data_IF_867746376146
#
_entry.id   IF_867746376146
#
_cell.length_a   1.000
_cell.length_b   1.000
_cell.length_c   1.000
_cell.angle_alpha   90.00
_cell.angle_beta   90.00
_cell.angle_gamma   90.00
#
_symmetry.space_group_name_H-M   'P 1'
#
loop_
_entity.id
_entity.type
_entity.pdbx_description
1 polymer ?
#
# COMPACT_ATOMS: atom_id res chain seq x y z
N UNK A 1 -3.96 -5.39 -31.23
CA UNK A 1 -3.38 -5.70 -29.87
C UNK A 1 -4.34 -6.82 -29.15
N UNK A 2 -4.87 -7.76 -29.90
CA UNK A 2 -5.21 -8.74 -29.52
C UNK A 2 -4.28 -10.07 -29.27
N UNK A 3 -3.44 -10.35 -30.96
CA UNK A 3 -2.45 -11.43 -30.69
C UNK A 3 -1.21 -11.01 -29.80
N UNK A 4 -1.16 -9.52 -28.90
CA UNK A 4 0.08 -9.67 -27.59
C UNK A 4 -0.66 -9.98 -26.53
N UNK A 5 -2.15 -10.18 -26.40
CA UNK A 5 -2.89 -10.14 -25.08
C UNK A 5 -2.96 -11.84 -25.00
N UNK A 6 -2.66 -12.73 -26.15
CA UNK A 6 -3.26 -14.10 -26.26
C UNK A 6 -1.96 -14.58 -25.51
N UNK A 7 -0.83 -14.08 -25.92
CA UNK A 7 0.95 -14.11 -25.10
C UNK A 7 0.94 -14.09 -23.69
N UNK A 8 0.34 -12.82 -23.21
CA UNK A 8 0.05 -12.67 -21.87
C UNK A 8 -0.36 -13.29 -20.84
N UNK A 9 -2.04 -14.04 -21.60
CA UNK A 9 -2.46 -14.71 -20.77
C UNK A 9 -2.39 -16.25 -21.03
N UNK A 10 -0.66 -16.71 -21.92
CA UNK A 10 -0.65 -18.33 -21.66
C UNK A 10 -1.21 -19.17 -20.11
N UNK A 11 -2.05 -19.72 -19.99
CA UNK A 11 -1.44 -20.79 -19.00
C UNK A 11 -0.56 -21.81 -18.89
N UNK A 12 1.16 -21.04 -18.39
CA UNK A 12 2.01 -21.82 -18.13
C UNK A 12 1.92 -23.48 -17.43
N UNK A 13 0.86 -23.23 -16.78
CA UNK A 13 0.75 -24.86 -15.67
C UNK A 13 0.32 -26.22 -17.01
N UNK A 14 0.59 -25.73 -18.14
CA UNK A 14 -0.05 -26.72 -19.00
C UNK A 14 0.93 -27.17 -19.62
N UNK A 15 2.05 -26.20 -19.70
CA UNK A 15 3.45 -26.69 -20.33
C UNK A 15 4.87 -27.06 -19.60
N UNK A 16 4.99 -26.24 -18.26
CA UNK A 16 5.78 -26.38 -17.45
C UNK A 16 5.05 -26.19 -16.04
N UNK A 17 6.18 -27.04 -15.14
CA UNK A 17 5.73 -26.64 -13.69
C UNK A 17 6.91 -25.81 -13.03
N UNK A 18 7.30 -24.84 -13.43
CA UNK A 18 7.98 -23.57 -13.10
C UNK A 18 7.04 -22.41 -13.01
N UNK A 19 7.38 -21.48 -12.00
CA UNK A 19 6.65 -20.57 -11.82
C UNK A 19 7.33 -18.99 -12.08
N UNK A 20 6.85 -17.85 -11.95
CA UNK A 20 7.07 -16.59 -11.87
C UNK A 20 7.05 -15.90 -10.47
N UNK A 21 8.10 -15.23 -10.39
CA UNK A 21 7.89 -14.54 -8.94
C UNK A 21 7.99 -13.22 -9.15
N UNK A 22 7.33 -12.25 -9.19
CA UNK A 22 7.58 -10.91 -9.29
C UNK A 22 8.38 -10.24 -7.36
N UNK A 23 9.52 -9.86 -7.83
CA UNK A 23 9.89 -9.63 -6.55
C UNK A 23 9.59 -8.04 -5.89
N UNK A 24 8.77 -7.83 -5.33
CA UNK A 24 8.26 -5.94 -5.23
C UNK A 24 9.50 -5.49 -4.07
N UNK A 25 9.57 -4.49 -3.94
CA UNK A 25 10.07 -3.49 -2.90
C UNK A 25 9.86 -1.95 -2.92
N UNK A 26 9.99 -1.01 -1.94
CA UNK A 26 10.08 0.09 -1.47
C UNK A 26 11.58 1.01 -2.13
N UNK A 27 11.40 1.87 -2.29
CA UNK A 27 12.65 2.51 -3.63
C UNK A 27 13.35 3.20 -2.67
N UNK A 28 14.17 4.34 -3.11
CA UNK A 28 15.05 5.25 -2.19
C UNK A 28 14.16 6.63 -2.03
N UNK A 29 12.68 6.98 -2.45
CA UNK A 29 11.83 7.81 -1.93
C UNK A 29 11.21 7.46 -1.02
N UNK A 30 10.73 6.43 -0.77
CA UNK A 30 10.18 5.78 0.58
C UNK A 30 8.41 5.56 -0.19
N UNK A 31 8.31 5.91 -0.68
CA UNK A 31 6.83 5.89 -1.85
C UNK A 31 7.15 5.00 -2.99
N UNK A 32 8.20 5.08 -3.88
CA UNK A 32 8.67 4.97 -5.34
C UNK A 32 8.32 2.89 -4.86
N UNK A 33 7.51 2.28 -5.59
CA UNK A 33 7.11 1.34 -5.48
C UNK A 33 8.26 0.27 -6.97
N UNK A 34 9.51 -0.59 -6.69
CA UNK A 34 9.61 -1.27 -7.86
C UNK A 34 9.88 -2.73 -7.52
N UNK A 35 10.07 -3.00 -8.97
CA UNK A 35 9.72 -4.63 -8.93
C UNK A 35 10.63 -5.18 -10.12
N UNK A 36 10.97 -6.53 -9.71
CA UNK A 36 11.48 -7.54 -11.24
C UNK A 36 10.95 -8.79 -11.06
N UNK A 37 10.77 -9.47 -11.96
CA UNK A 37 10.45 -11.14 -12.05
C UNK A 37 11.86 -11.94 -12.33
N UNK A 38 11.52 -13.07 -11.55
CA UNK A 38 12.02 -14.59 -11.44
C UNK A 38 11.42 -15.50 -12.16
N UNK A 39 12.30 -16.51 -12.43
CA UNK A 39 12.02 -17.79 -12.77
C UNK A 39 12.03 -18.44 -11.75
N UNK A 40 11.20 -19.45 -10.74
CA UNK A 40 11.39 -20.90 -10.21
C UNK A 40 10.49 -22.11 -10.42
N UNK A 41 12.01 -23.26 -10.27
CA UNK A 41 11.64 -24.21 -10.87
C UNK A 41 10.34 -24.78 -10.16
N UNK A 42 9.67 -24.71 -9.41
CA UNK A 42 7.89 -25.03 -9.27
C UNK A 42 7.51 -23.83 -8.11
N UNK A 43 6.19 -23.95 -7.91
CA UNK A 43 5.49 -22.99 -7.32
C UNK A 43 5.85 -23.11 -5.62
N UNK A 44 5.84 -22.01 -5.42
CA UNK A 44 6.38 -21.77 -3.63
C UNK A 44 5.24 -20.97 -2.69
N UNK A 45 5.18 -21.43 -1.74
CA UNK A 45 3.79 -21.12 -0.81
C UNK A 45 4.52 -20.59 0.42
N UNK A 46 5.71 -20.27 0.95
CA UNK A 46 6.12 -20.03 2.46
C UNK A 46 7.17 -19.00 1.85
N UNK A 47 7.08 -17.97 2.02
CA UNK A 47 8.41 -16.83 1.61
C UNK A 47 9.34 -17.53 2.53
N UNK A 48 9.86 -17.76 3.49
CA UNK A 48 10.99 -18.54 3.94
C UNK A 48 11.79 -19.78 2.67
N UNK A 49 10.95 -20.14 1.81
CA UNK A 49 11.36 -21.11 1.07
C UNK A 49 12.18 -20.19 -0.28
N UNK A 50 11.43 -18.99 -0.27
CA UNK A 50 11.83 -18.14 -1.77
C UNK A 50 13.53 -17.69 -2.06
N UNK A 51 14.21 -18.04 -2.42
CA UNK A 51 15.91 -17.67 -2.72
C UNK A 51 16.00 -15.87 -2.38
N UNK A 52 16.57 -15.92 -1.82
CA UNK A 52 17.35 -14.26 -1.49
C UNK A 52 17.64 -13.90 -2.89
N UNK A 53 17.45 -12.32 -3.39
CA UNK A 53 17.89 -11.56 -4.66
C UNK A 53 18.40 -10.30 -4.25
N UNK A 54 18.79 -9.50 -5.19
CA UNK A 54 19.65 -8.60 -5.05
C UNK A 54 19.03 -7.51 -6.03
N UNK A 55 19.50 -6.36 -5.76
CA UNK A 55 19.36 -5.04 -6.80
C UNK A 55 20.29 -4.39 -6.98
N UNK A 56 20.43 -3.20 -8.50
CA UNK A 56 21.39 -1.93 -8.02
C UNK A 56 20.28 -1.11 -7.73
N UNK A 57 21.28 -0.68 -6.34
CA UNK A 57 20.57 0.10 -5.06
C UNK A 57 21.18 1.46 -5.96
N UNK A 58 22.08 1.46 -6.40
CA UNK A 58 22.57 2.83 -7.19
C UNK A 58 21.02 3.75 -8.14
N UNK A 59 20.62 2.77 -8.78
CA UNK A 59 19.59 2.84 -9.41
C UNK A 59 18.32 3.31 -9.26
N UNK A 60 18.35 3.28 -7.59
CA UNK A 60 16.93 3.36 -6.79
C UNK A 60 17.40 4.39 -5.13
N UNK A 61 18.38 5.16 -5.67
CA UNK A 61 18.83 6.02 -4.59
C UNK A 61 19.07 5.49 -3.00
N UNK A 62 19.93 3.83 -3.36
CA UNK A 62 19.42 3.03 -1.77
C UNK A 62 21.25 2.80 -1.48
N UNK A 63 22.47 3.01 -2.64
CA UNK A 63 23.60 2.51 -2.22
C UNK A 63 24.38 3.20 -3.06
N UNK A 64 25.45 3.51 -3.11
CA UNK A 64 26.63 4.04 -3.55
C UNK A 64 26.58 3.42 -4.62
N UNK A 65 27.55 4.04 -6.21
CA UNK A 65 27.61 3.27 -7.36
C UNK A 65 29.07 2.50 -7.29
N UNK A 66 29.77 2.63 -6.14
CA UNK A 66 31.17 1.15 -6.53
C UNK A 66 30.77 0.48 -5.69
N UNK A 67 29.66 0.55 -4.71
CA UNK A 67 28.98 -0.88 -3.84
C UNK A 67 27.34 -0.63 -3.97
N UNK A 68 26.49 -0.99 -4.70
CA UNK A 68 25.43 -0.95 -5.31
C UNK A 68 24.71 -2.05 -5.28
N UNK A 69 25.44 -3.13 -4.58
CA UNK A 69 24.23 -4.11 -3.95
C UNK A 69 23.43 -4.05 -3.07
N UNK A 70 22.04 -4.38 -2.92
CA UNK A 70 21.22 -4.31 -2.05
C UNK A 70 20.32 -5.91 -2.17
N UNK A 71 20.11 -6.39 -0.73
CA UNK A 71 19.44 -7.44 -1.23
C UNK A 71 17.95 -7.26 -0.86
N UNK A 72 17.67 -7.84 -0.96
CA UNK A 72 15.64 -8.55 -0.85
C UNK A 72 15.33 -9.75 -0.35
N UNK A 73 14.91 -9.43 0.65
CA UNK A 73 14.64 -10.79 1.59
C UNK A 73 13.35 -10.64 1.38
N UNK A 74 12.60 -11.90 1.03
CA UNK A 74 11.41 -12.28 0.63
C UNK A 74 10.27 -12.52 2.18
N UNK A 75 9.18 -11.73 2.01
CA UNK A 75 8.77 -11.77 3.58
C UNK A 75 7.11 -12.06 3.45
N UNK A 76 6.47 -11.56 2.39
CA UNK A 76 5.06 -12.06 1.95
C UNK A 76 4.82 -12.73 0.50
N UNK A 77 4.06 -13.64 0.40
CA UNK A 77 3.35 -14.12 -1.18
C UNK A 77 2.18 -13.68 -0.87
N UNK A 78 1.92 -13.50 -2.28
CA UNK A 78 0.49 -13.08 -3.24
C UNK A 78 0.17 -13.46 -4.28
N UNK A 79 -0.93 -13.82 -4.28
CA UNK A 79 -0.85 -14.53 -6.29
C UNK A 79 -0.88 -13.22 -7.36
N UNK A 80 -0.15 -13.26 -8.42
CA UNK A 80 -0.20 -12.41 -9.08
C UNK A 80 -1.41 -12.45 -10.23
N UNK A 81 -2.03 -11.45 -10.32
CA UNK A 81 -3.50 -11.29 -10.42
C UNK A 81 -3.40 -10.81 -12.23
N UNK A 82 -2.07 -10.37 -12.93
CA UNK A 82 -1.34 -9.98 -14.40
C UNK A 82 -0.94 -11.45 -14.78
N UNK A 83 -0.55 -12.17 -13.90
CA UNK A 83 -0.12 -13.35 -14.98
C UNK A 83 -0.70 -14.76 -14.65
N UNK A 84 -1.94 -14.97 -13.28
CA UNK A 84 -2.77 -15.78 -12.92
C UNK A 84 -1.99 -16.88 -12.69
N UNK A 85 -2.48 -18.18 -12.68
CA UNK A 85 -1.92 -19.52 -12.50
C UNK A 85 -1.23 -19.86 -10.98
N UNK A 86 -0.04 -20.35 -11.15
CA UNK A 86 0.67 -20.56 -9.78
C UNK A 86 1.85 -19.35 -9.82
N UNK A 87 1.40 -18.36 -10.52
CA UNK A 87 2.56 -17.16 -10.47
C UNK A 87 2.57 -16.34 -8.75
N UNK A 88 3.31 -15.50 -8.82
CA UNK A 88 3.16 -15.14 -7.19
C UNK A 88 3.86 -13.59 -7.43
N UNK A 89 3.51 -12.66 -6.90
CA UNK A 89 3.51 -11.30 -6.10
C UNK A 89 4.70 -11.56 -4.72
N UNK A 90 5.66 -11.11 -3.91
CA UNK A 90 6.79 -11.52 -3.52
C UNK A 90 6.97 -10.02 -2.61
N UNK A 91 6.29 -9.42 -1.45
CA UNK A 91 6.58 -8.22 -0.95
C UNK A 91 7.86 -8.78 -0.65
N UNK A 92 8.85 -7.95 -0.61
CA UNK A 92 10.64 -8.18 -0.06
C UNK A 92 10.51 -7.22 0.96
N UNK A 93 11.48 -6.97 1.90
CA UNK A 93 12.11 -5.85 2.70
C UNK A 93 13.60 -5.78 2.40
N UNK A 94 14.33 -5.15 2.19
CA UNK A 94 16.12 -4.46 1.91
C UNK A 94 17.24 -4.19 3.08
N UNK A 95 18.31 -4.67 2.51
CA UNK A 95 19.25 -4.75 2.98
C UNK A 95 20.43 -4.82 2.30
N UNK A 96 21.65 -4.31 3.25
CA UNK A 96 23.21 -4.23 2.64
C UNK A 96 23.24 -6.26 2.43
N UNK A 97 24.41 -5.75 1.85
CA UNK A 97 25.21 -7.60 2.32
C UNK A 97 25.76 -7.82 3.25
N UNK A 98 25.81 -7.19 4.03
CA UNK A 98 26.63 -7.59 5.50
C UNK A 98 25.27 -7.83 6.26
N UNK A 99 23.90 -7.41 5.97
CA UNK A 99 22.68 -8.06 6.41
C UNK A 99 22.14 -6.88 7.40
N UNK A 100 22.16 -5.92 6.85
CA UNK A 100 21.61 -4.37 7.99
C UNK A 100 20.57 -4.18 7.22
N UNK A 101 20.06 -3.68 8.15
CA UNK A 101 18.11 -3.00 7.02
C UNK A 101 18.95 -1.89 6.88
N UNK A 102 18.39 -1.44 5.09
CA UNK A 102 18.82 -0.12 4.84
C UNK A 102 18.24 1.47 5.15
N UNK A 103 18.37 2.36 5.43
CA UNK A 103 17.76 3.34 6.04
C UNK A 103 16.13 3.75 5.43
N UNK A 104 15.75 3.37 4.49
CA UNK A 104 14.40 3.14 3.70
C UNK A 104 13.45 1.77 4.48
N UNK A 105 14.41 1.08 4.80
CA UNK A 105 13.75 -0.36 5.59
C UNK A 105 12.86 -0.14 6.56
N UNK A 106 11.93 0.74 6.61
CA UNK A 106 10.67 0.58 7.36
C UNK A 106 10.08 -0.14 8.55
N UNK A 107 9.75 -1.72 7.50
CA UNK A 107 9.25 -2.84 7.68
C UNK A 107 9.77 -3.10 9.33
N UNK A 108 11.39 -3.51 9.02
CA UNK A 108 11.97 -3.75 10.11
C UNK A 108 11.88 -3.76 11.59
N UNK A 109 11.82 -2.17 11.38
CA UNK A 109 11.17 -2.08 13.12
C UNK A 109 10.25 -2.03 13.50
N UNK A 110 9.14 -2.26 12.22
CA UNK A 110 7.83 -2.04 12.57
C UNK A 110 7.50 -4.01 12.89
N UNK A 111 8.06 -4.21 12.59
CA UNK A 111 8.04 -6.18 12.48
C UNK A 111 8.53 -6.46 14.11
N UNK A 112 9.90 -5.67 14.59
CA UNK A 112 10.09 -5.72 15.88
C UNK A 112 9.52 -5.13 17.16
N UNK A 113 8.46 -4.18 16.59
CA UNK A 113 7.30 -3.50 17.54
C UNK A 113 6.06 -4.19 17.39
N UNK A 114 5.75 -5.22 16.39
CA UNK A 114 4.71 -6.50 16.00
C UNK A 114 5.46 -7.78 17.12
N UNK A 115 6.56 -8.23 16.86
CA UNK A 115 7.08 -9.31 17.64
C UNK A 115 7.37 -9.51 19.37
N UNK A 116 7.01 -7.86 19.50
CA UNK A 116 7.14 -7.70 20.79
C UNK A 116 6.35 -8.17 21.62
N UNK A 117 6.97 -9.51 22.95
CA UNK A 117 5.44 -10.21 23.23
C UNK A 117 3.97 -9.25 23.78
N UNK A 118 4.62 -8.45 24.68
CA UNK A 118 3.18 -7.25 24.71
C UNK A 118 2.33 -6.65 23.69
N UNK A 119 3.22 -6.34 22.65
CA UNK A 119 1.82 -5.81 21.49
C UNK A 119 1.69 -7.45 20.81
N UNK A 120 1.99 -8.68 20.57
CA UNK A 120 2.10 -9.83 20.13
C UNK A 120 0.43 -10.33 20.90
N UNK A 121 0.39 -10.06 21.88
CA UNK A 121 -0.34 -10.49 23.15
C UNK A 121 -1.73 -9.48 22.85
N UNK A 122 -1.60 -8.58 22.52
CA UNK A 122 -2.93 -7.47 22.60
C UNK A 122 -3.70 -7.94 21.04
N UNK A 123 -2.92 -8.37 20.27
CA UNK A 123 -3.65 -9.10 18.97
C UNK A 123 -4.09 -7.51 17.76
N UNK A 124 -3.03 -6.72 17.73
CA UNK A 124 -3.68 -5.69 17.06
C UNK A 124 -4.19 -5.79 15.48
N UNK A 125 -5.19 -4.73 15.87
CA UNK A 125 -6.17 -5.09 14.71
C UNK A 125 -5.91 -3.51 13.78
N UNK A 126 -5.26 -3.31 12.10
CA UNK A 126 -5.33 -2.18 11.48
C UNK A 126 -6.71 -2.48 10.11
N UNK A 127 -7.42 -1.27 10.30
CA UNK A 127 -8.29 -1.38 8.77
C UNK A 127 -7.64 0.11 8.14
N UNK A 128 -7.21 0.35 7.28
CA UNK A 128 -6.63 1.39 6.28
C UNK A 128 -7.31 1.56 5.05
N UNK A 129 -7.89 2.85 5.18
CA UNK A 129 -8.78 3.45 3.93
C UNK A 129 -7.84 4.26 3.14
N UNK A 130 -7.16 3.89 2.26
CA UNK A 130 -6.24 4.56 0.94
C UNK A 130 -6.87 5.50 0.09
N UNK A 131 -7.06 6.74 0.05
CA UNK A 131 -7.37 7.35 -0.96
C UNK A 131 -6.45 7.80 -1.83
N UNK A 132 -6.75 7.94 -3.28
CA UNK A 132 -5.90 8.47 -4.18
C UNK A 132 -6.73 9.14 -5.14
N UNK A 133 -5.94 9.46 -6.45
CA UNK A 133 -6.18 10.94 -7.54
C UNK A 133 -5.81 10.31 -8.82
N UNK A 134 -6.77 9.67 -9.58
CA UNK A 134 -6.40 9.44 -10.60
C UNK A 134 -6.19 10.53 -11.60
N UNK A 135 -4.91 10.79 -13.01
CA UNK A 135 -4.37 11.70 -13.53
C UNK A 135 -4.48 11.53 -14.63
N UNK A 136 -4.95 12.09 -15.78
CA UNK A 136 -4.16 12.40 -17.36
C UNK A 136 -2.80 11.87 -17.42
N UNK A 137 -2.58 11.31 -18.19
CA UNK A 137 -1.19 11.21 -18.37
C UNK A 137 -0.27 12.03 -18.81
N UNK A 138 -0.71 12.75 -19.58
CA UNK A 138 0.30 13.70 -20.69
C UNK A 138 0.59 14.95 -20.12
N UNK A 139 -0.97 15.65 -19.05
CA UNK A 139 -1.20 16.93 -18.83
C UNK A 139 -1.49 16.91 -17.33
N UNK A 140 -1.03 15.87 -16.49
CA UNK A 140 -1.05 15.35 -14.99
C UNK A 140 -2.06 15.70 -14.41
N UNK A 141 -3.15 16.32 -15.11
CA UNK A 141 -4.50 16.79 -14.93
C UNK A 141 -5.79 15.72 -14.10
N UNK A 142 -6.28 16.07 -13.46
CA UNK A 142 -7.19 14.78 -12.73
C UNK A 142 -8.03 14.21 -14.08
N UNK A 143 -8.42 13.29 -14.08
CA UNK A 143 -9.26 12.00 -14.90
C UNK A 143 -10.22 12.92 -15.05
N UNK A 144 -10.92 12.81 -16.16
CA UNK A 144 -12.08 13.33 -16.69
C UNK A 144 -12.41 14.95 -16.73
N UNK A 145 -11.31 15.22 -15.85
CA UNK A 145 -10.95 17.35 -15.86
C UNK A 145 -11.26 17.56 -17.42
N UNK A 146 -12.08 18.61 -17.76
CA UNK A 146 -11.68 19.62 -18.95
C UNK A 146 -9.91 20.13 -18.46
N UNK A 147 -9.03 19.86 -19.91
CA UNK A 147 -7.69 20.60 -19.96
C UNK A 147 -7.96 21.38 -19.64
N UNK A 148 -6.93 22.73 -18.82
CA UNK A 148 -7.23 23.96 -18.23
C UNK A 148 -8.12 24.58 -17.69
N UNK A 149 -9.33 23.34 -17.26
CA UNK A 149 -10.53 24.08 -16.40
C UNK A 149 -10.87 22.98 -15.47
N UNK A 150 -12.41 23.19 -15.22
CA UNK A 150 -12.66 22.84 -13.11
C UNK A 150 -13.87 21.82 -14.20
N UNK A 151 -14.31 20.69 -13.61
CA UNK A 151 -15.43 20.47 -13.19
C UNK A 151 -16.47 20.96 -12.48
N UNK A 152 -17.60 20.96 -12.75
CA UNK A 152 -18.42 21.48 -11.51
C UNK A 152 -18.11 21.06 -9.65
N UNK A 153 -18.65 22.14 -9.02
CA UNK A 153 -18.59 21.72 -7.68
C UNK A 153 -18.51 21.06 -6.95
N UNK A 154 -18.07 19.91 -5.97
CA UNK A 154 -18.04 18.91 -5.30
C UNK A 154 -19.72 18.97 -4.78
N UNK A 155 -19.87 17.75 -4.37
CA UNK A 155 -21.19 17.66 -4.67
C UNK A 155 -21.70 16.05 -4.55
N UNK A 156 -21.88 16.17 -6.37
CA UNK A 156 -22.66 14.94 -7.24
C UNK A 156 -21.45 13.42 -7.33
N UNK A 157 -19.94 13.21 -6.71
CA UNK A 157 -18.81 12.83 -7.19
C UNK A 157 -19.15 11.56 -6.14
N UNK A 158 -19.20 11.98 -4.58
CA UNK A 158 -19.24 11.12 -3.90
C UNK A 158 -19.87 9.68 -3.95
N UNK A 159 -19.31 9.11 -3.84
CA UNK A 159 -20.37 7.53 -4.53
C UNK A 159 -21.13 7.83 -5.85
N UNK A 160 -20.95 8.80 -6.47
CA UNK A 160 -21.99 8.93 -7.45
C UNK A 160 -21.89 7.72 -9.00
N UNK A 161 -22.89 8.02 -9.46
CA UNK A 161 -23.12 7.13 -10.69
C UNK A 161 -23.56 7.82 -11.95
N UNK A 162 -22.79 7.77 -13.08
CA UNK A 162 -22.75 8.57 -14.00
C UNK A 162 -21.69 8.86 -14.78
N UNK A 163 -21.53 9.01 -16.07
CA UNK A 163 -20.50 9.08 -16.57
C UNK A 163 -20.02 10.84 -16.61
N UNK A 164 -20.96 11.39 -16.23
CA UNK A 164 -20.34 12.89 -16.14
C UNK A 164 -20.33 12.99 -14.06
N UNK A 165 -20.36 11.81 -13.40
CA UNK A 165 -19.99 11.80 -12.15
C UNK A 165 -18.78 10.67 -11.59
N UNK A 166 -18.37 9.95 -12.22
CA UNK A 166 -17.52 8.58 -11.87
C UNK A 166 -17.12 8.52 -13.19
N UNK A 167 -15.51 9.07 -12.89
CA UNK A 167 -14.50 8.85 -13.57
C UNK A 167 -13.55 7.54 -12.97
N UNK A 168 -13.28 6.75 -13.90
CA UNK A 168 -11.77 5.68 -13.52
C UNK A 168 -12.35 4.72 -12.77
N UNK A 169 -14.00 4.22 -13.15
CA UNK A 169 -14.56 3.21 -12.05
C UNK A 169 -14.18 1.89 -12.93
N UNK A 170 -13.59 1.63 -13.78
CA UNK A 170 -12.83 0.19 -14.79
C UNK A 170 -11.98 0.03 -13.76
N UNK A 171 -10.59 0.92 -13.89
CA UNK A 171 -9.86 0.66 -12.81
C UNK A 171 -9.82 0.31 -11.61
N UNK A 172 -11.14 0.87 -10.74
CA UNK A 172 -11.27 0.69 -9.48
C UNK A 172 -11.92 -0.86 -9.45
N UNK A 173 -12.99 -1.18 -10.37
CA UNK A 173 -13.37 -2.32 -10.11
C UNK A 173 -12.20 -3.76 -10.76
N UNK A 174 -11.31 -3.23 -11.49
CA UNK A 174 -10.53 -4.33 -11.71
C UNK A 174 -9.52 -4.51 -10.54
N UNK A 175 -9.01 -3.61 -10.30
CA UNK A 175 -8.09 -3.09 -8.68
C UNK A 175 -8.64 -4.25 -7.58
N UNK A 176 -9.94 -3.55 -7.11
CA UNK A 176 -10.62 -4.40 -6.40
C UNK A 176 -10.59 -6.32 -6.24
N UNK A 177 -11.30 -6.71 -7.74
CA UNK A 177 -11.33 -8.02 -7.98
C UNK A 177 -9.42 -8.84 -7.74
N UNK A 178 -8.22 -7.94 -8.26
CA UNK A 178 -7.33 -8.02 -8.43
C UNK A 178 -6.99 -8.51 -6.77
N UNK A 179 -7.39 -7.40 -6.05
CA UNK A 179 -6.44 -7.67 -4.55
C UNK A 179 -7.30 -8.74 -4.11
N UNK A 180 -9.03 -8.98 -4.11
CA UNK A 180 -9.40 -10.21 -3.80
C UNK A 180 -8.59 -11.89 -4.35
N UNK A 181 -8.70 -11.41 -5.68
CA UNK A 181 -7.77 -12.98 -6.30
C UNK A 181 -6.37 -13.01 -5.60
N UNK A 182 -5.60 -11.98 -5.57
CA UNK A 182 -4.27 -11.70 -4.58
C UNK A 182 -3.69 -12.25 -3.30
N UNK A 183 -5.02 -12.42 -2.53
CA UNK A 183 -5.75 -12.87 -1.29
C UNK A 183 -4.99 -11.48 -0.23
N UNK A 184 -5.30 -10.67 -0.92
CA UNK A 184 -5.14 -9.06 -0.20
C UNK A 184 -7.05 -9.05 0.73
N UNK A 185 -6.93 -8.89 2.00
CA UNK A 185 -8.21 -8.68 2.46
C UNK A 185 -8.41 -7.27 2.35
N UNK A 186 -9.30 -7.20 1.37
CA UNK A 186 -9.69 -5.60 0.93
C UNK A 186 -11.15 -6.08 1.10
N UNK A 187 -11.47 -4.72 2.05
CA UNK A 187 -13.02 -4.97 2.21
C UNK A 187 -13.41 -4.04 2.00
N UNK A 188 -13.65 -2.87 0.86
CA UNK A 188 -14.16 -2.17 0.39
C UNK A 188 -13.63 -1.15 -0.16
N UNK A 189 -14.61 -0.40 -1.46
CA UNK A 189 -14.42 0.74 -2.53
C UNK A 189 -15.43 1.53 -2.15
N UNK A 190 -15.10 3.13 -2.48
CA UNK A 190 -16.10 3.86 -2.81
C UNK A 190 -15.23 5.32 -4.11
N UNK A 191 -16.01 6.04 -4.51
CA UNK A 191 -15.42 6.92 -4.80
C UNK A 191 -15.93 8.25 -3.95
N UNK A 192 -14.53 9.13 -4.20
CA UNK A 192 -14.33 10.22 -3.02
C UNK A 192 -15.29 11.45 -3.42
N UNK A 193 -15.02 12.77 -2.56
CA UNK A 193 -15.79 13.73 -2.49
C UNK A 193 -14.94 14.43 -3.96
N UNK A 194 -13.65 14.74 -4.29
CA UNK A 194 -12.87 15.08 -5.40
C UNK A 194 -13.19 14.53 -6.75
N UNK A 195 -13.80 14.76 -7.59
CA UNK A 195 -13.86 13.61 -8.92
C UNK A 195 -12.49 13.20 -9.57
N UNK A 196 -12.67 12.21 -9.96
CA UNK A 196 -11.42 11.77 -10.05
C UNK A 196 -10.51 10.68 -8.81
N UNK A 197 -11.01 11.21 -7.78
CA UNK A 197 -10.25 10.35 -6.65
C UNK A 197 -11.29 9.62 -6.12
N UNK A 198 -10.73 8.46 -5.64
CA UNK A 198 -11.26 7.37 -5.26
C UNK A 198 -11.05 6.73 -3.87
N UNK A 199 -11.40 5.52 -2.92
CA UNK A 199 -10.72 5.16 -1.98
C UNK A 199 -10.94 3.49 -2.23
N UNK A 200 -9.88 2.65 -1.67
CA UNK A 200 -9.92 1.31 -0.79
C UNK A 200 -9.65 1.05 0.35
N UNK A 201 -10.47 -0.36 0.98
CA UNK A 201 -9.91 -0.15 2.43
C UNK A 201 -9.60 -1.78 2.46
N UNK A 202 -7.99 -1.64 3.64
CA UNK A 202 -7.63 -2.93 3.13
C UNK A 202 -7.91 -3.24 4.99
N UNK A 203 -8.52 -4.27 5.42
CA UNK A 203 -8.40 -5.15 6.70
C UNK A 203 -10.09 -5.20 6.96
N UNK A 204 -9.87 -6.07 8.53
CA UNK A 204 -8.94 -6.05 9.13
C UNK A 204 -8.10 -6.73 9.10
N UNK A 205 -7.10 -6.19 9.77
CA UNK A 205 -5.45 -7.10 9.15
C UNK A 205 -4.63 -6.91 10.05
N UNK A 206 -4.08 -7.78 10.58
CA UNK A 206 -3.22 -8.14 12.01
C UNK A 206 -1.25 -7.87 12.31
N UNK A 207 -0.99 -7.02 12.99
CA UNK A 207 0.30 -6.09 13.19
C UNK A 207 0.64 -5.78 11.97
N UNK A 208 1.99 -6.86 11.53
CA UNK A 208 2.91 -6.94 10.30
C UNK A 208 2.37 -6.48 8.80
N UNK A 209 1.03 -7.78 8.85
CA UNK A 209 0.45 -7.52 7.67
C UNK A 209 -0.46 -7.05 7.00
N UNK A 210 -0.70 -5.89 8.10
CA UNK A 210 -1.56 -4.29 7.40
C UNK A 210 -0.55 -3.68 6.25
N UNK A 211 0.62 -3.47 6.99
CA UNK A 211 1.58 -3.08 6.11
C UNK A 211 2.02 -4.14 4.65
N UNK A 212 2.17 -5.30 4.53
CA UNK A 212 2.63 -6.25 3.70
C UNK A 212 1.58 -6.11 2.49
N UNK A 213 0.39 -6.13 3.21
CA UNK A 213 -1.04 -5.78 1.99
C UNK A 213 -1.40 -4.27 1.59
N UNK A 214 -1.15 -3.44 2.37
CA UNK A 214 -1.09 -1.83 1.72
C UNK A 214 -0.11 -1.30 0.43
N UNK A 215 0.77 -2.19 0.66
CA UNK A 215 1.75 -1.83 -0.07
C UNK A 215 1.75 -2.36 -1.58
N UNK A 216 1.11 -3.88 -1.54
CA UNK A 216 0.65 -5.01 -2.24
C UNK A 216 -0.41 -4.22 -3.09
N UNK A 217 -1.26 -4.26 -2.21
CA UNK A 217 -2.81 -3.44 -2.97
C UNK A 217 -1.80 -1.95 -3.89
N UNK A 218 -0.89 -1.13 -3.23
CA UNK A 218 -0.60 -0.07 -4.01
C UNK A 218 0.14 -0.14 -5.17
N UNK A 219 0.59 -1.79 -5.34
CA UNK A 219 1.41 -2.36 -6.60
C UNK A 219 0.30 -2.27 -7.62
N UNK A 220 -0.53 -3.36 -7.01
CA UNK A 220 -1.91 -3.80 -7.82
C UNK A 220 -2.21 -2.77 -8.75
N UNK A 221 -2.67 -1.43 -7.81
CA UNK A 221 -3.20 -0.38 -8.43
C UNK A 221 -2.54 0.47 -9.16
N UNK A 222 -1.41 0.95 -9.10
CA UNK A 222 -0.46 1.42 -10.20
C UNK A 222 -0.43 0.58 -11.03
N UNK A 223 -0.22 -0.37 -11.26
CA UNK A 223 0.03 -1.67 -12.30
C UNK A 223 -1.31 -1.53 -13.15
N UNK A 224 -2.25 -1.42 -12.44
CA UNK A 224 -3.54 -1.35 -13.77
C UNK A 224 -3.51 -0.23 -13.97
N UNK A 225 -3.06 0.72 -13.13
CA UNK A 225 -3.19 2.34 -14.00
C UNK A 225 -1.74 2.58 -15.17
N UNK A 226 -1.01 1.64 -15.19
CA UNK A 226 -0.08 1.62 -16.09
C UNK A 226 -0.62 0.71 -17.04
N UNK A 227 -1.48 -0.28 -17.52
CA UNK A 227 -2.56 -1.01 -18.44
C UNK A 227 -3.73 0.45 -18.82
N UNK A 228 -4.16 0.98 -17.60
CA UNK A 228 -5.14 2.05 -18.41
C UNK A 228 -4.42 3.53 -19.13
N UNK A 229 -2.96 3.78 -18.98
CA UNK A 229 -2.41 4.55 -19.50
C UNK A 229 -2.92 6.03 -18.69
N UNK A 230 -3.35 5.45 -17.15
CA UNK A 230 -3.75 6.95 -16.15
C UNK A 230 -2.40 6.92 -14.88
N UNK A 231 -2.09 7.91 -14.90
CA UNK A 231 -1.14 8.24 -13.66
C UNK A 231 -1.75 8.21 -12.19
N UNK A 232 -1.10 7.67 -11.48
CA UNK A 232 -1.94 7.76 -9.93
C UNK A 232 -1.05 8.41 -9.38
N UNK A 233 -1.97 9.01 -8.16
CA UNK A 233 -1.22 10.11 -7.02
C UNK A 233 -1.75 9.30 -5.63
N UNK A 234 -0.95 9.35 -4.73
CA UNK A 234 -1.21 9.17 -3.67
C UNK A 234 -0.63 11.22 -2.99
N UNK A 235 -0.37 12.13 -3.83
CA UNK A 235 -0.30 13.10 -3.30
C UNK A 235 -1.24 13.27 -2.25
N UNK A 236 -1.18 13.92 -0.90
CA UNK A 236 -2.23 14.39 0.02
C UNK A 236 -3.21 16.11 -0.69
N UNK A 237 -2.46 16.33 -1.46
CA UNK A 237 -3.23 17.23 -1.85
C UNK A 237 -2.86 17.88 -3.52
N UNK A 238 -3.69 16.61 -4.60
CA UNK A 238 -3.40 16.73 -5.67
C UNK A 238 -3.31 18.44 -6.59
N UNK A 239 -4.63 18.73 -5.51
CA UNK A 239 -4.45 20.20 -6.61
C UNK A 239 -5.13 20.78 -5.69
N UNK A 240 -4.89 22.33 -5.42
CA UNK A 240 -4.77 23.16 -4.86
C UNK A 240 -6.00 23.80 -5.03
N UNK A 241 -6.29 25.12 -4.04
CA UNK A 241 -7.83 25.07 -3.47
C UNK A 241 -8.73 24.41 -3.10
N UNK A 242 -10.29 24.64 -3.45
CA UNK A 242 -11.41 23.94 -2.47
C UNK A 242 -11.96 22.69 -3.02
N UNK A 243 -10.53 21.66 -3.49
CA UNK A 243 -11.03 20.47 -3.82
C UNK A 243 -10.14 19.88 -2.52
N UNK A 244 -11.21 18.59 -2.10
CA UNK A 244 -10.83 17.76 -1.01
C UNK A 244 -8.90 17.31 -1.55
N UNK A 245 -8.61 17.03 -0.32
CA UNK A 245 -7.19 16.17 -0.43
C UNK A 245 -7.19 14.50 0.06
N UNK A 246 -6.54 13.84 -0.22
CA UNK A 246 -6.76 12.46 0.03
C UNK A 246 -5.60 12.15 1.26
N UNK A 247 -6.52 11.29 2.27
CA UNK A 247 -5.76 10.52 3.16
C UNK A 247 -5.46 9.10 3.21
N UNK A 248 -5.33 8.38 4.36
CA UNK A 248 -5.07 6.95 4.70
C UNK A 248 -5.40 6.74 6.02
N UNK A 249 -7.18 6.95 6.40
CA UNK A 249 -7.25 7.15 7.77
C UNK A 249 -6.78 5.36 8.22
N UNK A 250 -6.82 5.59 9.61
CA UNK A 250 -6.32 4.28 10.19
C UNK A 250 -7.11 3.91 10.97
N UNK A 251 -8.18 2.93 11.17
CA UNK A 251 -8.89 2.28 12.05
C UNK A 251 -8.11 1.17 13.00
N UNK A 252 -8.12 1.35 14.47
CA UNK A 252 -7.19 0.64 15.23
C UNK A 252 -8.09 -0.25 16.16
N UNK A 253 -7.86 -1.16 16.44
CA UNK A 253 -8.05 -2.14 17.94
C UNK A 253 -7.20 -3.21 18.59
N UNK A 254 -7.00 -3.45 19.81
CA UNK A 254 -6.22 -4.74 20.49
C UNK A 254 -7.68 -5.59 20.51
N UNK A 255 -7.72 -6.98 21.49
CA UNK A 255 -7.76 -7.43 21.85
C UNK A 255 -9.22 -6.91 22.75
N UNK A 256 -8.32 -6.28 24.35
CA UNK A 256 -9.06 -5.80 25.04
C UNK A 256 -9.80 -4.52 24.46
N UNK A 257 -9.90 -3.93 23.72
CA UNK A 257 -10.17 -2.72 22.84
C UNK A 257 -11.51 -3.75 22.08
N UNK A 258 -12.16 -4.93 21.92
CA UNK A 258 -13.04 -5.42 20.81
C UNK A 258 -13.63 -5.99 22.10
N UNK A 259 -13.24 -6.60 23.30
CA UNK A 259 -14.04 -7.05 24.64
C UNK A 259 -14.98 -6.21 25.51
N UNK A 260 -15.73 -6.97 26.42
CA UNK A 260 -16.56 -6.09 27.13
C UNK A 260 -16.07 -4.94 28.08
N UNK A 261 -15.96 -3.94 28.12
CA UNK A 261 -15.65 -2.71 28.64
C UNK A 261 -14.64 -2.18 27.61
N UNK A 262 -13.97 -2.43 26.73
CA UNK A 262 -12.79 -2.18 25.94
C UNK A 262 -13.29 -0.63 25.53
N UNK A 263 -14.05 -0.15 26.01
CA UNK A 263 -14.49 1.62 25.66
C UNK A 263 -13.08 2.61 26.44
N UNK A 264 -13.15 1.75 27.38
CA UNK A 264 -12.43 2.74 28.66
C UNK A 264 -10.74 2.04 28.16
N UNK A 265 -10.31 0.96 26.95
CA UNK A 265 -9.56 1.07 27.15
C UNK A 265 -9.21 1.79 25.28
N UNK A 266 -9.77 2.02 24.28
CA UNK A 266 -9.83 2.89 23.73
C UNK A 266 -9.63 4.61 24.04
N UNK A 267 -10.24 5.04 25.45
CA UNK A 267 -10.28 6.61 26.08
C UNK A 267 -8.76 6.48 26.06
N UNK A 268 -8.38 5.20 27.05
CA UNK A 268 -6.74 5.65 27.67
C UNK A 268 -5.78 5.10 26.04
N UNK A 269 -6.03 4.68 25.19
CA UNK A 269 -5.09 4.77 24.15
C UNK A 269 -5.51 6.08 23.14
N UNK A 270 -6.48 6.70 23.56
CA UNK A 270 -7.06 8.05 22.73
C UNK A 270 -6.04 8.95 23.71
N UNK A 271 -5.66 9.19 24.80
CA UNK A 271 -5.10 9.90 25.88
C UNK A 271 -3.82 9.75 25.50
N UNK A 272 -3.06 8.60 25.56
CA UNK A 272 -1.89 8.81 25.35
C UNK A 272 -1.47 9.10 23.80
N UNK A 273 -2.31 8.80 22.69
CA UNK A 273 -1.83 8.92 21.12
C UNK A 273 -2.17 10.75 21.33
N UNK A 274 -2.99 11.18 22.40
CA UNK A 274 -2.90 12.86 22.10
C UNK A 274 -1.61 13.19 22.76
N UNK A 275 -0.80 12.72 23.71
CA UNK A 275 0.17 12.98 24.55
C UNK A 275 1.46 13.05 23.29
N UNK A 276 1.23 12.13 22.38
CA UNK A 276 2.62 11.77 21.05
C UNK A 276 1.89 13.07 20.29
N UNK A 277 1.33 13.37 19.72
CA UNK A 277 0.45 13.96 18.83
C UNK A 277 1.46 14.51 17.66
N UNK A 278 2.27 15.39 18.13
CA UNK A 278 3.51 16.17 17.16
C UNK A 278 4.41 15.10 16.68
N UNK A 279 4.72 14.18 17.53
CA UNK A 279 5.78 12.85 17.02
C UNK A 279 4.72 11.87 15.72
N UNK A 280 3.66 11.63 16.11
CA UNK A 280 2.95 10.78 15.14
C UNK A 280 2.38 12.13 13.77
N UNK A 281 2.48 13.11 14.13
CA UNK A 281 2.05 14.15 12.74
C UNK A 281 3.54 14.47 12.10
N UNK A 282 4.67 13.95 12.19
CA UNK A 282 5.94 13.89 12.00
C UNK A 282 6.28 12.45 11.00
N UNK A 283 6.11 11.83 11.03
CA UNK A 283 5.57 10.37 10.48
C UNK A 283 4.61 10.22 9.56
N UNK A 284 3.52 10.94 9.61
CA UNK A 284 2.27 10.59 8.94
C UNK A 284 1.95 11.33 7.44
N UNK A 285 2.93 11.08 7.15
CA UNK A 285 3.31 12.24 5.51
C UNK A 285 3.43 13.33 5.26
N UNK A 286 4.45 13.70 4.21
CA UNK A 286 4.40 15.07 3.98
C UNK A 286 2.91 15.46 3.39
N UNK A 287 2.21 16.62 3.86
CA UNK A 287 0.80 17.86 2.80
C UNK A 287 0.77 18.89 3.67
N UNK A 288 -0.36 19.01 3.75
CA UNK A 288 -1.41 19.90 4.43
C UNK A 288 -2.06 19.86 5.57
N UNK A 289 -2.66 20.21 5.95
CA UNK A 289 -3.15 20.20 7.21
C UNK A 289 -4.75 19.98 7.56
N UNK A 290 -5.82 18.34 7.34
CA UNK A 290 -6.81 18.41 8.01
C UNK A 290 -6.83 16.93 8.96
N UNK A 291 -7.40 17.11 10.04
CA UNK A 291 -7.42 15.84 10.66
C UNK A 291 -8.14 14.73 10.65
N UNK A 292 -7.99 13.92 10.17
CA UNK A 292 -7.28 12.06 9.93
C UNK A 292 -6.47 11.90 9.33
N UNK A 293 -5.45 12.08 10.05
CA UNK A 293 -3.97 12.59 10.02
C UNK A 293 -3.16 12.01 9.52
N UNK A 294 -3.13 10.55 8.82
CA UNK A 294 -1.81 9.93 7.59
C UNK A 294 -2.69 10.42 6.27
N UNK A 295 -1.54 11.15 6.11
CA UNK A 295 -1.91 11.12 4.66
C UNK A 295 -2.20 10.05 3.53
N UNK A 296 -2.42 10.60 2.18
CA UNK A 296 -2.61 9.30 1.33
C UNK A 296 -0.99 8.82 0.97
N UNK A 297 0.48 9.14 1.65
CA UNK A 297 1.32 9.11 0.80
C UNK A 297 2.19 8.90 1.99
N UNK A 298 1.47 8.04 3.34
CA UNK A 298 2.31 7.51 4.18
C UNK A 298 2.61 6.13 4.26
N UNK A 299 3.66 5.86 4.98
CA UNK A 299 4.43 4.24 5.10
C UNK A 299 3.69 3.86 6.00
N UNK A 300 2.70 2.66 5.78
CA UNK A 300 1.96 1.86 6.80
C UNK A 300 2.61 1.34 7.72
N UNK A 301 4.12 0.77 7.41
CA UNK A 301 4.57 0.24 8.20
C UNK A 301 5.25 1.30 9.47
N UNK A 302 5.12 2.32 9.33
CA UNK A 302 5.51 3.52 10.50
C UNK A 302 4.57 3.80 10.96
N UNK A 303 3.34 3.95 10.38
CA UNK A 303 2.07 4.11 11.20
C UNK A 303 1.41 3.58 11.82
N UNK A 304 1.18 2.22 11.29
CA UNK A 304 0.91 1.25 12.30
C UNK A 304 1.70 0.82 13.67
N UNK A 305 2.99 0.45 13.27
CA UNK A 305 4.10 -0.03 14.59
C UNK A 305 3.82 1.28 15.32
N UNK A 306 3.95 2.43 15.37
CA UNK A 306 4.32 3.70 15.86
C UNK A 306 2.37 3.72 16.94
N UNK A 307 1.42 3.39 16.10
CA UNK A 307 0.01 3.49 16.96
C UNK A 307 0.41 2.44 18.06
N UNK A 308 0.55 1.31 17.18
CA UNK A 308 1.01 0.06 18.63
C UNK A 308 1.90 0.14 19.86
N UNK A 309 3.25 0.74 19.41
CA UNK A 309 3.97 1.09 20.43
C UNK A 309 3.71 2.24 20.89
N UNK A 310 2.89 3.51 20.85
CA UNK A 310 2.51 4.63 21.48
C UNK A 310 1.38 3.98 22.06
N UNK A 311 0.39 3.15 21.81
CA UNK A 311 -0.58 2.81 22.61
C UNK A 311 0.03 1.49 23.68
N UNK A 312 0.74 0.93 23.40
CA UNK A 312 1.04 -0.48 24.27
C UNK A 312 2.27 -0.49 24.98
N UNK A 313 3.00 -0.14 24.80
CA UNK A 313 4.48 0.09 25.14
C UNK A 313 4.79 1.53 25.77
N UNK A 314 4.55 2.39 25.06
CA UNK A 314 4.81 3.44 26.12
C UNK A 314 3.89 3.51 27.14
N UNK A 315 5.11 4.48 27.96
CA UNK A 315 4.34 4.98 29.22
C UNK A 315 4.92 6.99 29.31
N UNK A 316 3.92 7.49 29.75
CA UNK A 316 3.87 8.87 30.10
C UNK A 316 5.15 8.95 31.07
#
# INVERSE_FOLDING_TARGET
>A
MSLINDFIKFNLNETTRKSIAEYLWIGGAGMDLRSKARTLPEPVTDPAKLPLWNFDGSSTDQAPGDDSEVILRPQAIFRDPFRGGSNILVMCDTYTPAGDPIPTNKRFSADKIFNHPDVAAEEPWFGIEQEYTLLQKDTKWPLGWPVGGFPGPQGPYYCGVGADKSFGRDIVDAHYKACLYAGINISGINGEVMPAQWEFQVGPATGISAGDQLWVARYILERITEIAGVVLSFDPKPIPGDWNGAGAHTNYSTKPMRNDGGIDVIRKAIEKLGLRHEQHIAAYGEGYFEDRRPASNMDPYVVTSMIAETTILWKP
#
